data_IF_927005443832
#
_entry.id   IF_927005443832
#
_cell.length_a   1.000
_cell.length_b   1.000
_cell.length_c   1.000
_cell.angle_alpha   90.00
_cell.angle_beta   90.00
_cell.angle_gamma   90.00
#
_symmetry.space_group_name_H-M   'P 1'
#
loop_
_entity.id
_entity.type
_entity.pdbx_description
1 polymer ?
#
# COMPACT_ATOMS: atom_id res chain seq x y z
N UNK A 1 50.96 -28.33 24.51
CA UNK A 1 51.11 -27.78 23.34
C UNK A 1 49.88 -28.06 22.68
N UNK A 2 49.76 -27.17 21.35
CA UNK A 2 48.29 -26.00 21.55
C UNK A 2 47.23 -26.83 20.37
N UNK A 3 45.95 -27.04 21.31
CA UNK A 3 44.96 -27.93 20.69
C UNK A 3 44.60 -26.61 19.14
N UNK A 4 44.61 -27.34 17.81
CA UNK A 4 43.65 -26.65 16.81
C UNK A 4 42.54 -26.98 16.91
N UNK A 5 41.86 -25.33 16.61
CA UNK A 5 40.45 -25.37 16.44
C UNK A 5 40.02 -26.32 15.01
N UNK A 6 38.83 -26.87 15.06
CA UNK A 6 38.40 -27.14 13.69
C UNK A 6 38.01 -26.07 13.10
N UNK A 7 37.84 -25.79 11.67
CA UNK A 7 37.31 -25.20 10.17
C UNK A 7 36.31 -25.25 10.50
N UNK A 8 35.33 -23.92 10.98
CA UNK A 8 33.80 -23.51 10.31
C UNK A 8 33.53 -23.49 8.79
N UNK A 9 33.71 -24.54 8.07
CA UNK A 9 33.37 -24.31 6.84
C UNK A 9 31.76 -24.92 6.73
N UNK A 10 31.06 -23.34 7.27
CA UNK A 10 29.43 -23.17 7.03
C UNK A 10 29.09 -23.31 5.56
N UNK A 11 28.10 -23.49 5.76
CA UNK A 11 27.28 -23.45 4.39
C UNK A 11 27.77 -22.95 2.97
N UNK A 12 27.84 -24.13 2.17
CA UNK A 12 28.08 -24.25 0.57
C UNK A 12 26.77 -24.07 0.03
N UNK A 13 25.43 -23.66 1.04
CA UNK A 13 23.60 -23.78 0.30
C UNK A 13 23.37 -22.24 0.11
N UNK A 14 23.91 -21.32 0.15
CA UNK A 14 23.56 -19.84 -0.68
C UNK A 14 24.20 -19.29 -1.84
N UNK A 15 24.90 -20.40 -2.82
CA UNK A 15 24.91 -20.18 -3.74
C UNK A 15 24.24 -20.53 -5.33
N UNK A 16 23.10 -20.93 -4.68
CA UNK A 16 22.27 -21.79 -5.72
C UNK A 16 21.00 -20.99 -6.29
N UNK A 17 20.66 -20.22 -5.22
CA UNK A 17 19.31 -19.65 -5.29
C UNK A 17 19.51 -18.01 -6.28
N UNK A 18 20.38 -16.80 -6.72
CA UNK A 18 21.06 -16.55 -7.26
C UNK A 18 20.89 -17.17 -8.59
N UNK A 19 21.27 -17.99 -9.18
CA UNK A 19 21.10 -19.21 -10.19
C UNK A 19 19.45 -19.01 -10.60
N UNK A 20 18.88 -20.00 -9.32
CA UNK A 20 17.25 -20.04 -9.32
C UNK A 20 16.97 -19.28 -10.60
N UNK A 21 17.23 -18.02 -9.53
CA UNK A 21 16.20 -16.17 -9.36
C UNK A 21 16.46 -16.12 -11.24
N UNK A 22 17.84 -16.21 -11.57
CA UNK A 22 17.90 -15.85 -13.03
C UNK A 22 17.74 -16.94 -14.09
N UNK A 23 17.36 -17.87 -13.70
CA UNK A 23 16.81 -19.10 -14.39
C UNK A 23 14.79 -18.53 -14.69
N UNK A 24 14.69 -18.12 -13.86
CA UNK A 24 13.30 -17.87 -13.79
C UNK A 24 12.48 -16.75 -13.71
N UNK A 25 13.66 -15.41 -14.18
CA UNK A 25 13.38 -14.41 -14.62
C UNK A 25 13.77 -14.20 -16.01
N UNK A 26 14.21 -15.09 -16.66
CA UNK A 26 14.76 -15.81 -18.56
C UNK A 26 13.24 -16.45 -18.72
N UNK A 27 13.15 -17.22 -17.85
CA UNK A 27 11.49 -17.83 -18.57
C UNK A 27 10.39 -17.01 -18.31
N UNK A 28 10.32 -15.98 -17.59
CA UNK A 28 8.93 -15.06 -17.21
C UNK A 28 9.20 -14.11 -18.49
N UNK A 29 10.62 -13.79 -18.74
CA UNK A 29 10.80 -12.77 -20.02
C UNK A 29 10.33 -13.63 -21.07
N UNK A 30 10.85 -14.81 -21.69
CA UNK A 30 10.46 -15.31 -23.38
C UNK A 30 9.33 -15.69 -23.21
N UNK A 31 8.85 -15.54 -22.35
CA UNK A 31 7.11 -15.71 -22.36
C UNK A 31 5.60 -14.50 -22.47
N UNK A 32 6.28 -13.52 -22.37
CA UNK A 32 6.06 -11.80 -22.44
C UNK A 32 6.26 -11.14 -24.19
N UNK A 33 7.23 -11.71 -24.87
CA UNK A 33 7.32 -11.49 -26.11
C UNK A 33 6.59 -11.74 -27.34
N UNK A 34 5.57 -11.21 -27.19
CA UNK A 34 4.67 -10.90 -28.60
C UNK A 34 5.46 -10.03 -29.38
N UNK A 35 5.77 -10.41 -30.72
CA UNK A 35 6.46 -9.97 -31.77
C UNK A 35 5.68 -8.49 -32.09
N UNK A 36 6.59 -7.53 -31.42
CA UNK A 36 6.02 -6.15 -32.08
C UNK A 36 7.29 -4.99 -31.89
N UNK A 37 7.81 -4.26 -32.42
CA UNK A 37 8.71 -3.35 -32.57
C UNK A 37 8.11 -2.03 -32.06
N UNK A 38 8.76 -0.75 -31.53
CA UNK A 38 8.79 0.75 -31.47
C UNK A 38 8.42 1.35 -30.31
N UNK A 39 9.39 2.12 -29.74
CA UNK A 39 9.01 3.41 -29.08
C UNK A 39 8.55 3.68 -27.91
N UNK A 40 9.89 4.67 -27.56
CA UNK A 40 9.77 5.58 -26.84
C UNK A 40 9.39 5.82 -24.84
N UNK A 41 10.95 6.05 -24.62
CA UNK A 41 10.84 6.97 -22.87
C UNK A 41 9.56 7.21 -22.31
N UNK A 42 9.18 6.73 -21.09
CA UNK A 42 8.46 7.36 -20.12
C UNK A 42 8.81 6.67 -18.73
N UNK A 43 9.20 7.46 -17.80
CA UNK A 43 8.77 7.55 -16.34
C UNK A 43 8.78 6.03 -15.53
N UNK A 44 9.51 5.47 -14.62
CA UNK A 44 9.51 4.46 -13.89
C UNK A 44 8.20 4.41 -13.14
N UNK A 45 7.07 4.08 -13.24
CA UNK A 45 5.93 3.83 -11.73
C UNK A 45 6.47 2.60 -11.25
N UNK A 46 6.04 3.72 -9.54
CA UNK A 46 6.94 3.24 -8.70
C UNK A 46 5.42 1.75 -8.33
N UNK A 47 6.07 0.52 -7.81
CA UNK A 47 5.64 -0.48 -7.61
C UNK A 47 4.79 -0.87 -6.60
N UNK A 48 3.67 -0.09 -6.48
CA UNK A 48 2.60 -0.57 -5.29
C UNK A 48 1.06 -1.21 -6.60
N UNK A 49 1.20 -2.69 -5.82
CA UNK A 49 0.35 -3.29 -6.39
C UNK A 49 -1.41 -2.95 -6.63
N UNK A 50 -1.41 -2.51 -7.86
CA UNK A 50 -2.78 -1.92 -8.49
C UNK A 50 -2.99 -3.48 -8.99
N UNK A 51 -3.89 -4.19 -8.10
CA UNK A 51 -4.55 -5.24 -8.20
C UNK A 51 -5.92 -4.45 -7.78
N UNK A 52 -7.02 -4.06 -8.50
CA UNK A 52 -8.27 -4.28 -8.79
C UNK A 52 -8.75 -3.76 -10.11
N UNK A 53 -9.49 -4.40 -11.21
CA UNK A 53 -10.34 -4.28 -12.75
C UNK A 53 -11.43 -3.31 -11.71
N UNK A 54 -11.49 -1.98 -11.94
CA UNK A 54 -12.63 -0.89 -11.99
C UNK A 54 -14.11 -1.61 -11.02
N UNK A 55 -13.39 -1.35 -9.89
CA UNK A 55 -14.57 -1.28 -8.71
C UNK A 55 -14.26 0.16 -8.40
N UNK A 56 -14.88 1.26 -7.87
CA UNK A 56 -14.29 2.60 -7.21
C UNK A 56 -14.00 2.47 -6.00
N UNK A 57 -13.47 1.94 -5.65
CA UNK A 57 -12.91 1.17 -4.32
C UNK A 57 -12.62 2.73 -2.98
N UNK A 58 -14.00 2.34 -1.97
CA UNK A 58 -13.44 4.07 -1.29
C UNK A 58 -12.05 3.90 -0.29
N UNK A 59 -11.23 5.13 -0.60
CA UNK A 59 -10.11 5.05 -0.32
C UNK A 59 -10.29 6.71 0.52
N UNK A 60 -9.33 6.64 1.57
CA UNK A 60 -9.11 8.08 2.22
C UNK A 60 -8.15 8.75 1.71
N UNK A 61 -7.82 10.05 1.20
CA UNK A 61 -7.02 10.44 1.38
C UNK A 61 -7.71 12.32 1.61
N UNK A 62 -6.42 13.10 0.85
CA UNK A 62 -6.59 15.10 1.37
C UNK A 62 -7.59 14.91 0.07
N UNK A 63 -8.69 16.07 1.21
CA UNK A 63 -9.93 16.60 0.76
C UNK A 63 -9.50 17.99 0.17
N UNK A 64 -9.44 18.67 -1.32
CA UNK A 64 -9.38 19.82 -1.03
C UNK A 64 -10.01 20.69 -0.49
N UNK A 65 -9.57 22.02 -0.24
CA UNK A 65 -10.00 23.19 0.47
C UNK A 65 -9.87 23.33 2.01
N UNK A 66 -10.69 24.08 2.99
CA UNK A 66 -10.84 24.24 4.55
C UNK A 66 -10.73 22.36 5.05
N UNK A 67 -10.02 22.64 6.42
CA UNK A 67 -10.44 21.67 7.55
C UNK A 67 -12.10 21.33 8.06
N UNK A 68 -12.39 20.33 7.50
CA UNK A 68 -14.06 20.24 8.27
C UNK A 68 -14.39 18.73 9.48
N UNK A 69 -15.19 19.55 10.44
CA UNK A 69 -15.25 18.19 11.05
C UNK A 69 -15.47 17.11 10.51
N UNK A 70 -14.90 16.07 11.51
CA UNK A 70 -15.12 14.84 11.04
C UNK A 70 -16.61 14.14 11.30
N UNK A 71 -17.14 13.58 9.90
CA UNK A 71 -18.52 13.12 10.12
C UNK A 71 -18.72 11.79 11.20
N UNK A 72 -17.92 11.08 11.42
CA UNK A 72 -17.95 9.70 12.47
C UNK A 72 -18.08 10.53 13.72
N UNK A 73 -16.95 11.23 13.85
CA UNK A 73 -16.91 11.96 15.37
C UNK A 73 -18.20 13.07 15.78
N UNK A 74 -18.87 13.60 15.15
CA UNK A 74 -19.68 14.46 14.84
C UNK A 74 -20.78 13.37 15.24
N UNK A 75 -20.91 12.51 15.18
CA UNK A 75 -22.27 11.55 15.06
C UNK A 75 -21.73 10.97 16.74
N UNK A 76 -20.71 10.16 17.10
CA UNK A 76 -20.51 9.75 17.88
C UNK A 76 -20.56 10.31 19.85
N UNK A 77 -20.46 12.35 19.32
CA UNK A 77 -20.29 13.08 19.86
C UNK A 77 -18.96 13.38 20.63
N UNK A 78 -17.69 13.03 20.18
CA UNK A 78 -16.42 12.78 20.92
C UNK A 78 -16.03 14.60 20.69
N UNK A 79 -15.79 15.01 21.60
CA UNK A 79 -15.47 16.59 21.42
C UNK A 79 -14.42 16.67 22.31
N UNK A 80 -13.28 17.39 21.08
CA UNK A 80 -11.93 18.00 22.13
C UNK A 80 -12.34 18.44 23.67
N UNK A 81 -11.13 18.31 24.36
CA UNK A 81 -11.07 18.97 25.66
C UNK A 81 -11.71 20.75 25.48
N UNK A 82 -11.16 21.37 24.29
CA UNK A 82 -11.55 22.49 24.01
C UNK A 82 -13.49 22.02 23.72
N UNK A 83 -14.18 21.03 24.13
CA UNK A 83 -15.91 21.42 23.82
C UNK A 83 -15.96 21.03 22.11
N UNK A 84 -15.17 21.83 21.14
CA UNK A 84 -15.40 21.53 20.14
C UNK A 84 -14.60 19.87 19.20
N UNK A 85 -15.57 19.78 17.81
CA UNK A 85 -15.78 18.83 17.26
C UNK A 85 -13.88 18.40 16.67
N UNK A 86 -13.60 17.85 16.35
CA UNK A 86 -11.75 17.44 15.93
C UNK A 86 -12.60 17.86 14.27
N UNK A 87 -11.60 18.73 13.59
CA UNK A 87 -11.52 18.77 12.06
C UNK A 87 -10.05 17.73 11.82
N UNK A 88 -10.64 17.74 10.34
CA UNK A 88 -9.89 17.13 9.59
C UNK A 88 -10.00 17.64 8.41
N UNK A 89 -8.68 17.30 7.31
CA UNK A 89 -8.59 17.33 5.80
C UNK A 89 -8.61 16.22 5.18
N UNK A 90 -8.49 14.84 5.72
CA UNK A 90 -8.59 13.90 5.13
C UNK A 90 -10.08 13.49 5.11
N UNK A 91 -11.11 12.30 4.06
CA UNK A 91 -11.99 12.34 3.47
C UNK A 91 -11.51 10.73 2.64
N UNK A 92 -12.95 10.56 2.37
CA UNK A 92 -13.55 9.69 0.97
C UNK A 92 -13.67 10.41 0.09
N UNK A 93 -13.18 10.52 -0.99
CA UNK A 93 -13.07 11.55 -2.24
C UNK A 93 -14.66 10.76 -2.91
N UNK A 94 -14.73 9.29 -2.72
CA UNK A 94 -16.14 8.82 -3.20
C UNK A 94 -17.46 9.35 -2.58
N UNK A 95 -17.06 9.36 -1.09
CA UNK A 95 -18.60 9.77 -0.39
C UNK A 95 -18.89 11.09 0.19
N UNK A 96 -17.29 11.97 -0.92
CA UNK A 96 -16.78 13.65 -0.37
C UNK A 96 -17.76 14.17 1.56
N UNK A 97 -16.96 12.75 2.16
CA UNK A 97 -16.75 13.16 3.58
C UNK A 97 -15.87 12.94 4.26
N UNK A 98 -15.38 13.94 5.06
CA UNK A 98 -15.06 14.08 5.19
C UNK A 98 -14.05 13.21 7.20
N UNK A 99 -13.44 12.78 7.60
CA UNK A 99 -13.20 11.19 7.96
C UNK A 99 -11.76 11.01 8.73
N UNK A 100 -11.31 11.23 9.88
CA UNK A 100 -9.88 11.07 10.43
C UNK A 100 -9.31 9.19 9.93
N UNK A 101 -8.56 9.34 9.61
CA UNK A 101 -7.44 8.47 9.31
C UNK A 101 -7.88 7.23 10.49
N UNK A 102 -7.87 5.96 9.99
CA UNK A 102 -8.04 4.72 10.75
C UNK A 102 -9.71 4.92 11.52
N UNK A 103 -9.87 4.38 12.42
CA UNK A 103 -11.51 4.25 12.96
C UNK A 103 -12.90 5.03 12.66
N UNK A 104 -12.52 6.08 12.75
CA UNK A 104 -13.42 7.14 12.14
C UNK A 104 -13.84 6.48 10.46
N UNK A 105 -13.13 5.92 9.86
CA UNK A 105 -12.86 5.81 8.06
C UNK A 105 -13.65 4.53 8.12
N UNK A 106 -13.07 3.37 8.75
CA UNK A 106 -13.33 2.07 8.87
C UNK A 106 -15.20 2.19 9.14
N UNK A 107 -15.22 2.88 10.79
CA UNK A 107 -17.08 2.41 11.14
C UNK A 107 -17.71 3.00 10.07
N UNK A 108 -17.82 4.18 9.39
CA UNK A 108 -18.48 4.80 8.47
C UNK A 108 -18.69 3.96 6.73
N UNK A 109 -17.68 3.17 6.80
CA UNK A 109 -17.37 2.56 5.28
C UNK A 109 -18.22 1.23 6.23
N UNK A 110 -17.98 0.92 7.06
CA UNK A 110 -18.49 -0.49 7.69
C UNK A 110 -20.09 -0.16 7.79
N UNK A 111 -20.83 0.45 8.19
CA UNK A 111 -21.96 0.67 8.43
C UNK A 111 -22.84 1.48 6.97
N UNK A 112 -21.88 1.40 5.34
CA UNK A 112 -22.12 1.80 4.20
C UNK A 112 -22.01 0.34 3.61
N UNK A 113 -21.71 -0.91 4.24
CA UNK A 113 -21.97 -1.98 3.31
C UNK A 113 -22.74 -2.90 3.54
N UNK A 114 -23.69 -2.59 4.41
CA UNK A 114 -24.87 -3.27 4.65
C UNK A 114 -26.00 -2.49 3.38
#
# INVERSE_FOLDING_TARGET
MKRARPDDSRTSASQNHLVFRTHLVKALVAVTEPDQPAQMAADVPSLQGSNSPYSPSHSLGKMPGRKRRCFQCAQDGVKMASGRTRETTSGCHLCNVHLHAGECYAKFHASQKN
#
